data_IF_897999775113
#
_entry.id   IF_897999775113
#
_cell.length_a   1.000
_cell.length_b   1.000
_cell.length_c   1.000
_cell.angle_alpha   90.00
_cell.angle_beta   90.00
_cell.angle_gamma   90.00
#
_symmetry.space_group_name_H-M   'P 1'
#
loop_
_entity.id
_entity.type
_entity.pdbx_description
1 polymer ?
#
# COMPACT_ATOMS: atom_id res chain seq x y z
N UNK A 1 2.84 38.05 27.73
CA UNK A 1 2.17 37.29 26.60
C UNK A 1 3.01 36.03 26.64
N UNK A 2 1.93 34.95 26.23
CA UNK A 2 2.96 33.70 25.49
C UNK A 2 4.25 34.18 24.58
N UNK A 3 5.65 34.38 24.85
CA UNK A 3 6.81 34.47 23.94
C UNK A 3 6.89 33.04 22.80
N UNK A 4 5.78 31.71 22.55
CA UNK A 4 5.71 30.86 22.29
C UNK A 4 5.32 31.10 20.88
N UNK A 5 4.26 31.67 20.23
CA UNK A 5 4.10 31.94 19.04
C UNK A 5 4.96 32.71 18.38
N UNK A 6 5.72 33.84 18.73
CA UNK A 6 6.87 34.73 18.26
C UNK A 6 7.78 33.89 17.89
N UNK A 7 8.19 32.75 18.67
CA UNK A 7 9.41 31.73 18.45
C UNK A 7 9.08 30.86 17.40
N UNK A 8 7.75 30.32 17.11
CA UNK A 8 7.49 29.44 16.00
C UNK A 8 7.27 29.94 14.99
N UNK A 9 7.03 30.98 14.29
CA UNK A 9 6.76 32.19 13.67
C UNK A 9 8.39 32.45 13.03
N UNK A 10 9.26 32.81 14.12
CA UNK A 10 10.66 32.78 13.62
C UNK A 10 11.42 31.53 13.15
N UNK A 11 10.90 30.61 13.83
CA UNK A 11 11.39 29.08 13.27
C UNK A 11 10.93 29.04 11.96
N UNK A 12 9.67 29.09 11.94
CA UNK A 12 9.01 28.67 10.68
C UNK A 12 9.63 29.66 9.40
N UNK A 13 10.59 30.90 9.37
CA UNK A 13 10.86 31.28 8.74
C UNK A 13 12.43 30.85 8.31
N UNK A 14 13.52 29.85 8.68
CA UNK A 14 13.91 29.42 8.80
C UNK A 14 14.28 28.30 8.30
N UNK A 15 12.78 27.43 8.39
CA UNK A 15 12.82 26.00 7.24
C UNK A 15 12.99 26.49 5.90
N UNK A 16 13.50 25.45 4.92
CA UNK A 16 13.61 25.49 4.10
C UNK A 16 13.25 24.22 3.10
N UNK A 17 12.46 23.58 2.22
CA UNK A 17 11.70 22.65 1.66
C UNK A 17 13.01 21.83 1.41
N UNK A 18 12.23 20.71 2.10
CA UNK A 18 13.36 19.22 1.74
C UNK A 18 13.33 18.97 0.50
N UNK A 19 14.77 18.89 0.13
CA UNK A 19 14.97 18.65 -1.55
C UNK A 19 14.51 16.85 -1.80
N UNK A 20 13.41 16.80 -2.09
CA UNK A 20 13.26 15.89 -3.16
C UNK A 20 13.77 15.57 -4.14
N UNK A 21 14.15 14.23 -4.56
CA UNK A 21 14.77 13.76 -5.66
C UNK A 21 13.50 12.91 -6.60
N UNK A 22 13.80 13.71 -7.46
CA UNK A 22 12.43 12.88 -8.88
C UNK A 22 12.94 12.04 -9.44
N UNK A 23 12.67 10.37 -8.96
CA UNK A 23 12.63 9.91 -9.66
C UNK A 23 13.17 9.52 -11.64
N UNK A 24 14.44 9.32 -11.41
CA UNK A 24 14.78 9.31 -12.64
C UNK A 24 14.00 8.18 -13.89
N UNK A 25 13.50 7.46 -13.89
CA UNK A 25 12.48 6.35 -14.35
C UNK A 25 11.04 7.04 -14.56
N UNK A 26 11.05 5.97 -15.53
CA UNK A 26 9.21 6.69 -15.98
C UNK A 26 8.12 5.87 -14.84
N UNK A 27 7.33 7.12 -14.56
CA UNK A 27 6.09 6.51 -13.88
C UNK A 27 5.64 5.50 -14.19
N UNK A 28 5.49 4.85 -15.20
CA UNK A 28 4.60 3.96 -15.00
C UNK A 28 5.50 2.63 -14.40
N UNK A 29 6.93 2.63 -14.39
CA UNK A 29 7.93 1.58 -13.20
C UNK A 29 7.77 1.87 -11.98
N UNK A 30 7.26 2.77 -11.39
CA UNK A 30 7.03 2.71 -9.69
C UNK A 30 5.41 3.08 -9.47
N UNK A 31 4.84 3.54 -10.32
CA UNK A 31 3.56 3.18 -9.93
C UNK A 31 3.00 1.92 -9.64
N UNK A 32 2.09 2.39 -8.82
CA UNK A 32 0.99 0.78 -7.92
C UNK A 32 2.76 -0.43 -7.60
N UNK A 33 3.84 0.27 -7.54
CA UNK A 33 5.07 -0.94 -7.14
C UNK A 33 4.84 -1.28 -5.36
N UNK A 34 4.08 -0.56 -4.57
CA UNK A 34 3.94 -1.32 -3.03
C UNK A 34 2.26 -1.24 -3.34
N UNK A 35 1.68 -2.12 -4.14
CA UNK A 35 0.40 -2.48 -4.20
C UNK A 35 0.05 -3.32 -4.49
N UNK A 36 -0.22 -4.88 -3.62
CA UNK A 36 -0.99 -5.73 -4.20
C UNK A 36 -2.09 -6.03 -5.19
N UNK A 37 -1.88 -5.55 -6.41
CA UNK A 37 -3.35 -4.97 -7.65
C UNK A 37 -2.84 -6.76 -7.85
N UNK A 38 -3.61 -6.52 -9.66
CA UNK A 38 -4.23 -7.80 -10.16
C UNK A 38 -2.99 -8.17 -10.71
N UNK A 39 -1.53 -7.62 -11.37
CA UNK A 39 -0.51 -7.92 -11.85
C UNK A 39 0.22 -8.85 -10.89
N UNK A 40 -0.03 -8.40 -9.57
CA UNK A 40 0.70 -9.00 -8.24
C UNK A 40 -0.02 -10.24 -7.72
N UNK A 41 -1.54 -10.00 -7.65
CA UNK A 41 -2.18 -11.51 -7.48
C UNK A 41 -1.78 -11.91 -8.75
N UNK A 42 -1.51 -12.26 -9.92
CA UNK A 42 -1.91 -13.28 -10.94
C UNK A 42 -0.16 -13.96 -10.59
N UNK A 43 1.02 -13.56 -9.97
CA UNK A 43 2.23 -13.80 -9.93
C UNK A 43 1.80 -14.73 -8.03
N UNK A 44 1.36 -13.75 -7.63
CA UNK A 44 1.55 -14.72 -5.75
C UNK A 44 0.50 -15.83 -5.39
N UNK A 45 -0.28 -15.49 -6.19
CA UNK A 45 -1.68 -16.23 -6.00
C UNK A 45 -2.17 -17.74 -7.04
N UNK A 46 -2.73 -18.62 -6.51
CA UNK A 46 -3.05 -19.59 -7.26
C UNK A 46 -4.43 -19.50 -8.02
N UNK A 47 -4.06 -20.08 -9.46
CA UNK A 47 -4.72 -19.76 -10.62
C UNK A 47 -7.01 -19.57 -9.87
N UNK A 48 -6.88 -20.40 -8.73
CA UNK A 48 -8.23 -20.80 -8.86
C UNK A 48 -8.48 -19.23 -7.51
N UNK A 49 -7.88 -19.02 -6.71
CA UNK A 49 -7.73 -18.14 -6.11
C UNK A 49 -8.15 -16.69 -6.44
N UNK A 50 -6.99 -16.49 -7.69
CA UNK A 50 -7.14 -15.58 -8.13
C UNK A 50 -8.59 -15.50 -9.12
N UNK A 51 -8.80 -15.99 -9.66
CA UNK A 51 -9.86 -16.17 -10.26
C UNK A 51 -11.41 -16.23 -9.35
N UNK A 52 -11.42 -16.88 -7.95
CA UNK A 52 -12.32 -16.38 -7.67
C UNK A 52 -12.23 -15.13 -6.80
N UNK A 53 -11.51 -14.26 -6.21
CA UNK A 53 -11.22 -13.49 -5.68
C UNK A 53 -11.20 -12.20 -6.45
N UNK A 54 -11.12 -12.22 -8.12
CA UNK A 54 -11.66 -11.51 -9.23
C UNK A 54 -13.07 -11.20 -9.34
N UNK A 55 -14.05 -12.59 -9.21
CA UNK A 55 -15.29 -12.64 -9.55
C UNK A 55 -15.60 -11.56 -8.12
N UNK A 56 -15.57 -12.07 -7.41
CA UNK A 56 -15.94 -11.49 -5.63
C UNK A 56 -15.64 -9.98 -6.02
N UNK A 57 -14.46 -9.37 -6.62
CA UNK A 57 -14.30 -7.80 -6.83
C UNK A 57 -15.03 -7.19 -7.59
N UNK A 58 -15.80 -7.49 -8.97
CA UNK A 58 -15.84 -7.26 -10.46
C UNK A 58 -17.20 -8.06 -10.22
N UNK A 59 -17.95 -9.04 -9.88
CA UNK A 59 -19.38 -9.19 -9.88
C UNK A 59 -20.19 -9.44 -8.82
N UNK A 60 -19.30 -9.02 -7.53
CA UNK A 60 -19.70 -9.05 -6.50
C UNK A 60 -20.64 -9.90 -5.58
N UNK A 61 -19.71 -11.50 -6.19
CA UNK A 61 -19.77 -13.09 -5.24
C UNK A 61 -19.16 -12.94 -4.07
N UNK A 62 -19.71 -13.44 -3.26
CA UNK A 62 -19.30 -13.59 -1.52
C UNK A 62 -17.74 -14.45 -1.60
N UNK A 63 -17.25 -13.57 -1.06
CA UNK A 63 -15.67 -13.91 -0.69
C UNK A 63 -15.69 -15.18 -0.15
N UNK A 64 -15.20 -16.36 -0.27
CA UNK A 64 -14.97 -17.95 0.33
C UNK A 64 -14.42 -17.57 1.58
N UNK A 65 -14.37 -18.13 2.57
CA UNK A 65 -13.71 -17.92 3.47
C UNK A 65 -12.19 -19.28 3.41
N UNK A 66 -12.89 -20.23 2.17
CA UNK A 66 -11.84 -21.29 2.11
C UNK A 66 -10.72 -20.48 1.47
N UNK A 67 -10.73 -19.86 0.67
CA UNK A 67 -9.68 -19.36 -0.17
C UNK A 67 -8.95 -18.11 0.76
N UNK A 68 -9.31 -17.68 1.80
CA UNK A 68 -8.71 -16.47 2.40
C UNK A 68 -7.21 -16.15 3.00
N UNK A 69 -7.32 -17.93 3.52
CA UNK A 69 -6.01 -18.32 4.11
C UNK A 69 -5.19 -18.08 2.95
N UNK A 70 -5.30 -18.56 1.56
CA UNK A 70 -4.38 -18.87 0.79
C UNK A 70 -4.08 -17.60 -0.30
N UNK A 71 -5.19 -16.30 -0.07
CA UNK A 71 -5.32 -15.14 -0.07
C UNK A 71 -4.17 -13.90 0.65
N UNK A 72 -4.18 -14.32 1.85
CA UNK A 72 -2.97 -14.44 3.24
C UNK A 72 -1.85 -14.36 3.06
N UNK A 73 -1.72 -15.56 2.67
CA UNK A 73 -0.41 -16.14 2.32
C UNK A 73 0.55 -15.24 1.15
N UNK A 74 -0.71 -15.65 -0.23
CA UNK A 74 -0.02 -14.87 -1.05
C UNK A 74 0.53 -13.32 -0.93
N UNK A 75 -0.88 -12.35 -0.16
CA UNK A 75 -0.08 -10.89 0.17
C UNK A 75 0.96 -11.13 1.23
N UNK A 76 0.99 -12.41 1.88
CA UNK A 76 2.35 -11.89 2.98
C UNK A 76 3.25 -11.97 2.19
N UNK A 77 3.99 -13.20 1.36
CA UNK A 77 4.76 -13.72 0.64
C UNK A 77 5.32 -12.01 -0.40
N UNK A 78 4.26 -11.13 -0.74
CA UNK A 78 4.41 -10.51 -1.93
C UNK A 78 5.00 -9.32 -0.26
N UNK A 79 4.54 -8.80 0.35
CA UNK A 79 4.77 -7.91 1.54
C UNK A 79 5.82 -8.25 2.47
N UNK A 80 6.11 -9.42 2.40
CA UNK A 80 7.97 -10.38 3.11
C UNK A 80 9.07 -9.96 1.79
N UNK A 81 8.81 -10.07 0.63
CA UNK A 81 9.60 -9.43 -0.50
C UNK A 81 9.86 -8.35 -0.15
N UNK A 82 9.17 -7.16 -0.09
CA UNK A 82 9.16 -5.86 -0.23
C UNK A 82 9.60 -5.13 1.77
N UNK A 83 10.45 -6.14 2.66
CA UNK A 83 10.55 -6.07 3.79
C UNK A 83 9.14 -5.12 4.78
N UNK A 84 7.73 -5.75 4.43
CA UNK A 84 6.80 -5.46 5.54
C UNK A 84 7.24 -6.48 6.30
N UNK A 85 7.21 -5.98 8.36
CA UNK A 85 6.56 -6.95 8.84
C UNK A 85 5.41 -6.69 9.88
N UNK A 86 4.55 -5.94 9.86
CA UNK A 86 3.24 -5.80 10.46
C UNK A 86 2.03 -5.66 9.22
N UNK A 87 0.72 -6.04 9.58
CA UNK A 87 -0.22 -5.94 9.09
C UNK A 87 -1.02 -5.23 10.16
N UNK A 88 -1.98 -4.32 9.24
CA UNK A 88 -3.05 -3.88 10.25
C UNK A 88 -4.20 -3.83 9.18
N UNK A 89 -5.16 -3.69 9.95
CA UNK A 89 -6.57 -3.20 9.12
C UNK A 89 -6.93 -2.12 8.82
N UNK A 90 -6.49 -1.04 7.60
CA UNK A 90 -7.15 -0.09 7.41
C UNK A 90 -7.86 0.20 7.00
N UNK A 91 -9.19 1.20 7.79
CA UNK A 91 -10.13 1.72 7.51
C UNK A 91 -10.63 3.09 7.96
N UNK A 92 -11.09 3.72 7.71
CA UNK A 92 -12.11 5.22 8.22
C UNK A 92 -13.37 4.53 9.19
N UNK A 93 -13.54 5.15 10.04
CA UNK A 93 -14.86 4.25 11.26
C UNK A 93 -15.57 5.36 10.37
#
# INVERSE_FOLDING_TARGET
MSKLRFRVVETAFKKKAATVETPAERPSEYFAKYVFNREKMFKYLPGAVYAKLTDAMDNGAPLERAIADEVAAGMKRWATELGVTHYTHWFQP
#
